data_IF_442401681394
#
_entry.id   IF_442401681394
#
_cell.length_a   1.000
_cell.length_b   1.000
_cell.length_c   1.000
_cell.angle_alpha   90.00
_cell.angle_beta   90.00
_cell.angle_gamma   90.00
#
_symmetry.space_group_name_H-M   'P 1'
#
loop_
_entity.id
_entity.type
_entity.pdbx_description
1 polymer ?
#
# COMPACT_ATOMS: atom_id res chain seq x y z
N UNK A 1 0.30 14.12 27.64
CA UNK A 1 0.78 13.55 26.65
C UNK A 1 2.18 12.70 27.51
N UNK A 2 2.11 11.44 27.25
CA UNK A 2 2.71 10.53 27.98
C UNK A 2 4.43 10.60 27.05
N UNK A 3 5.72 10.99 27.88
CA UNK A 3 6.97 10.76 27.52
C UNK A 3 7.57 9.59 27.50
N UNK A 4 8.03 8.91 26.77
CA UNK A 4 8.87 7.57 26.80
C UNK A 4 10.37 7.79 26.90
N UNK A 5 10.79 7.41 27.80
CA UNK A 5 12.10 7.40 28.17
C UNK A 5 13.00 6.18 26.87
N UNK A 6 13.95 6.80 26.37
CA UNK A 6 14.95 5.87 25.18
C UNK A 6 14.39 4.24 25.13
N UNK A 7 15.09 3.50 26.65
CA UNK A 7 14.77 2.55 26.57
C UNK A 7 13.36 1.57 26.11
N UNK A 8 12.15 2.66 26.57
CA UNK A 8 10.99 2.32 26.45
C UNK A 8 10.44 2.33 24.80
N UNK A 9 11.47 3.32 24.48
CA UNK A 9 11.56 3.23 22.78
C UNK A 9 12.26 1.96 21.95
N UNK A 10 13.24 1.48 22.61
CA UNK A 10 13.90 0.39 21.99
C UNK A 10 12.80 -0.54 22.34
N UNK A 11 12.31 -0.77 23.29
CA UNK A 11 11.16 -1.94 23.56
C UNK A 11 10.15 -2.26 22.71
N UNK A 12 9.67 -1.14 22.14
CA UNK A 12 8.55 -0.89 21.74
C UNK A 12 8.96 -1.56 19.90
N UNK A 13 10.23 -0.72 19.83
CA UNK A 13 10.83 -1.02 18.18
C UNK A 13 11.21 -2.38 18.13
N UNK A 14 11.37 -3.11 19.53
CA UNK A 14 11.75 -4.65 19.26
C UNK A 14 10.61 -5.58 19.39
N UNK A 15 9.56 -5.01 20.13
CA UNK A 15 8.01 -5.78 19.99
C UNK A 15 7.45 -6.53 18.57
N UNK A 16 6.97 -7.69 18.86
CA UNK A 16 6.71 -8.60 17.47
C UNK A 16 5.33 -7.58 16.87
N UNK A 17 4.63 -6.14 17.95
CA UNK A 17 4.18 -5.68 17.98
C UNK A 17 3.97 -5.25 15.96
N UNK A 18 5.35 -4.41 16.58
CA UNK A 18 6.09 -3.33 15.27
C UNK A 18 6.98 -3.96 14.40
N UNK A 19 7.33 -5.43 14.26
CA UNK A 19 8.08 -6.14 13.74
C UNK A 19 7.92 -5.83 12.40
N UNK A 20 6.57 -5.87 11.71
CA UNK A 20 6.60 -5.84 10.12
C UNK A 20 6.58 -4.81 9.76
N UNK A 21 6.32 -3.18 10.67
CA UNK A 21 6.49 -1.96 10.22
C UNK A 21 8.02 -1.86 10.42
N UNK A 22 8.89 -2.31 10.81
CA UNK A 22 10.05 -1.94 11.01
C UNK A 22 10.45 -2.69 9.40
N UNK A 23 10.27 -3.96 9.28
CA UNK A 23 11.16 -4.17 7.61
C UNK A 23 10.72 -4.44 6.95
N UNK A 24 9.86 -3.37 6.86
CA UNK A 24 9.03 -2.31 5.57
C UNK A 24 8.73 -1.52 5.25
N UNK A 25 9.33 -0.43 6.28
CA UNK A 25 9.07 0.91 6.31
C UNK A 25 9.79 1.59 5.22
N UNK A 26 11.49 0.75 5.21
CA UNK A 26 12.17 1.41 3.92
C UNK A 26 12.35 1.25 2.80
N UNK A 27 12.30 2.09 1.73
CA UNK A 27 12.40 1.62 0.35
C UNK A 27 13.69 1.75 -0.03
N UNK A 28 13.96 0.95 -1.43
CA UNK A 28 14.90 1.00 -1.92
C UNK A 28 14.91 2.23 -2.94
N UNK A 29 16.00 2.91 -3.43
CA UNK A 29 15.45 3.91 -4.00
C UNK A 29 15.21 3.38 -5.61
N UNK A 30 15.72 2.12 -5.84
CA UNK A 30 15.79 1.77 -7.58
C UNK A 30 13.96 1.11 -7.80
N UNK A 31 13.61 1.12 -6.62
CA UNK A 31 11.82 0.64 -6.75
C UNK A 31 10.91 1.86 -6.89
N UNK A 32 11.27 2.89 -7.09
CA UNK A 32 10.69 3.94 -7.25
C UNK A 32 10.82 4.79 -8.48
N UNK A 33 9.63 5.64 -8.75
CA UNK A 33 9.06 5.83 -9.79
C UNK A 33 9.41 7.99 -9.56
N UNK A 34 10.02 8.63 -9.98
CA UNK A 34 9.17 10.23 -10.21
C UNK A 34 8.39 10.39 -10.76
N UNK A 35 7.17 10.83 -10.19
CA UNK A 35 6.17 11.37 -11.38
C UNK A 35 6.04 13.12 -11.59
N UNK A 36 5.72 13.31 -12.25
CA UNK A 36 5.82 14.80 -12.55
C UNK A 36 4.21 15.37 -13.00
N UNK A 37 3.60 16.06 -11.71
CA UNK A 37 1.93 16.20 -12.64
C UNK A 37 1.79 18.22 -12.42
N UNK A 38 2.09 18.59 -13.69
CA UNK A 38 2.37 19.64 -13.69
C UNK A 38 3.24 20.45 -13.09
N UNK A 39 3.41 21.61 -11.86
CA UNK A 39 4.98 21.98 -11.37
C UNK A 39 5.09 20.96 -10.18
N UNK A 40 4.09 19.64 -10.32
CA UNK A 40 4.30 19.18 -8.49
C UNK A 40 4.86 17.85 -8.91
N UNK A 41 5.38 17.21 -7.91
CA UNK A 41 6.69 16.09 -8.44
C UNK A 41 6.48 15.27 -7.29
N UNK A 42 6.19 14.16 -7.04
CA UNK A 42 6.15 13.29 -5.71
C UNK A 42 6.83 11.83 -6.28
N UNK A 43 7.29 10.76 -5.62
CA UNK A 43 7.52 9.89 -5.56
C UNK A 43 6.82 8.58 -5.53
N UNK A 44 6.50 7.54 -6.44
CA UNK A 44 5.82 6.48 -6.21
C UNK A 44 6.43 5.03 -6.06
N UNK A 45 6.25 4.40 -5.62
CA UNK A 45 6.09 2.89 -5.90
C UNK A 45 5.80 2.28 -6.64
N UNK A 46 6.92 1.08 -6.91
CA UNK A 46 5.91 0.28 -8.41
C UNK A 46 5.59 -0.86 -7.27
N UNK A 47 4.25 -1.07 -7.30
CA UNK A 47 3.38 -2.21 -7.32
C UNK A 47 3.80 -3.91 -7.01
N UNK A 48 4.68 -3.91 -7.78
CA UNK A 48 5.19 -5.47 -7.91
C UNK A 48 6.45 -5.56 -6.89
N UNK A 49 6.93 -4.49 -6.76
CA UNK A 49 7.91 -4.51 -5.73
C UNK A 49 7.58 -4.62 -4.21
N UNK A 50 5.89 -4.00 -3.91
CA UNK A 50 5.73 -4.59 -2.63
C UNK A 50 5.13 -5.57 -2.58
N UNK A 51 4.43 -6.34 -3.77
CA UNK A 51 4.10 -7.43 -3.52
C UNK A 51 5.13 -8.77 -3.28
N UNK A 52 6.38 -8.17 -4.24
CA UNK A 52 7.90 -8.88 -3.96
C UNK A 52 8.61 -9.14 -2.79
N UNK A 53 7.70 -7.78 -2.25
CA UNK A 53 7.96 -7.46 -0.59
C UNK A 53 7.23 -8.44 0.42
N UNK A 54 6.32 -8.23 0.61
CA UNK A 54 5.42 -9.37 0.63
C UNK A 54 5.49 -10.59 0.91
N UNK A 55 5.78 -11.08 -0.67
CA UNK A 55 6.26 -12.65 -0.83
C UNK A 55 7.44 -13.27 -0.44
N UNK A 56 8.57 -12.24 -0.10
CA UNK A 56 9.14 -12.52 1.08
C UNK A 56 9.27 -12.63 2.39
N UNK A 57 7.91 -12.10 2.87
CA UNK A 57 7.58 -12.03 4.27
C UNK A 57 6.82 -13.50 4.54
N UNK A 58 5.50 -13.75 3.75
CA UNK A 58 4.64 -14.53 3.72
C UNK A 58 4.56 -15.53 2.92
N UNK A 59 5.25 -15.27 1.86
CA UNK A 59 5.43 -16.48 0.91
C UNK A 59 4.45 -16.65 -0.50
N UNK A 60 3.86 -16.97 -0.95
CA UNK A 60 2.93 -16.95 -2.38
C UNK A 60 1.94 -16.05 -2.09
N UNK A 61 1.92 -15.41 -2.67
CA UNK A 61 0.63 -14.34 -2.94
C UNK A 61 -1.13 -15.72 -3.18
N UNK A 62 -1.91 -15.45 -2.31
CA UNK A 62 -3.09 -16.41 -1.79
C UNK A 62 -2.89 -17.52 -0.81
N UNK A 63 -1.42 -17.66 -0.47
CA UNK A 63 -1.30 -18.63 0.88
C UNK A 63 -1.63 -17.68 2.22
N UNK A 64 -0.10 -17.44 2.68
CA UNK A 64 -0.36 -16.52 4.38
C UNK A 64 -0.58 -15.53 4.36
N UNK A 65 -0.83 -15.06 2.72
CA UNK A 65 -1.37 -13.08 2.75
C UNK A 65 -2.01 -13.73 1.27
N UNK A 66 -2.75 -12.13 1.31
CA UNK A 66 -3.61 -12.20 -0.23
C UNK A 66 -4.69 -11.42 -0.34
N UNK A 67 -5.77 -11.30 -0.83
CA UNK A 67 -7.27 -10.61 -1.10
C UNK A 67 -8.21 -11.60 -1.17
N UNK A 68 -9.09 -11.02 -0.49
CA UNK A 68 -10.21 -12.04 -0.49
C UNK A 68 -12.02 -11.00 0.07
N UNK A 69 -12.69 -11.77 -1.04
CA UNK A 69 -14.13 -11.15 -0.75
C UNK A 69 -14.18 -9.66 -1.92
N UNK A 70 -13.43 -10.09 -3.34
CA UNK A 70 -13.26 -8.75 -4.37
C UNK A 70 -15.11 -8.41 -4.21
N UNK A 71 -15.44 -7.18 -4.31
CA UNK A 71 -16.39 -6.64 -5.29
C UNK A 71 -16.14 -5.40 -5.87
N UNK A 72 -16.73 -5.52 -7.16
CA UNK A 72 -16.91 -4.08 -7.62
C UNK A 72 -18.04 -3.58 -7.85
N UNK A 73 -18.34 -2.97 -7.56
CA UNK A 73 -19.70 -1.98 -7.49
C UNK A 73 -19.70 -0.41 -8.46
N UNK A 74 -20.85 -0.63 -9.25
CA UNK A 74 -20.94 0.42 -10.40
C UNK A 74 -21.56 1.73 -9.23
N UNK A 75 -21.08 3.18 -9.30
CA UNK A 75 -21.83 4.12 -8.08
C UNK A 75 -22.14 5.28 -9.88
N UNK A 76 -23.54 5.39 -9.72
CA UNK A 76 -24.27 6.00 -10.91
C UNK A 76 -23.59 5.70 -12.11
N UNK A 77 -23.34 6.77 -13.24
CA UNK A 77 -23.33 6.13 -14.55
C UNK A 77 -21.48 6.05 -14.75
N UNK A 78 -20.64 6.34 -14.17
CA UNK A 78 -19.34 6.64 -14.54
C UNK A 78 -18.38 6.14 -13.53
N UNK A 79 -18.69 5.82 -12.37
CA UNK A 79 -18.04 5.36 -11.47
C UNK A 79 -17.84 3.87 -11.41
N UNK A 80 -16.49 3.47 -10.75
CA UNK A 80 -16.48 2.08 -10.13
C UNK A 80 -16.28 1.78 -9.09
N UNK A 81 -16.20 1.21 -7.79
CA UNK A 81 -16.22 1.34 -6.38
C UNK A 81 -15.25 -0.12 -6.45
N UNK A 82 -14.25 -0.37 -6.25
CA UNK A 82 -13.43 -1.75 -5.65
C UNK A 82 -13.48 -1.57 -4.04
N UNK A 83 -14.01 -2.97 -3.75
CA UNK A 83 -13.75 -3.18 -2.13
C UNK A 83 -13.47 -4.86 -2.00
N UNK A 84 -12.37 -4.84 -0.63
CA UNK A 84 -12.24 -6.24 -1.06
C UNK A 84 -11.38 -6.21 1.03
N UNK A 85 -10.82 -7.60 1.17
CA UNK A 85 -10.52 -7.53 2.27
C UNK A 85 -8.85 -8.22 2.05
N UNK A 86 -7.91 -7.46 2.32
CA UNK A 86 -6.72 -8.26 2.50
C UNK A 86 -6.07 -8.99 3.77
N UNK A 87 -5.77 -9.72 3.45
CA UNK A 87 -5.61 -10.84 5.13
C UNK A 87 -3.79 -10.85 5.07
N UNK A 88 -3.69 -11.29 6.12
CA UNK A 88 -1.77 -11.62 6.22
C UNK A 88 -1.94 -11.89 7.21
N UNK A 89 -0.68 -12.95 7.44
CA UNK A 89 -0.27 -13.64 9.26
C UNK A 89 0.70 -12.42 9.74
N UNK A 90 -0.04 -12.29 10.80
CA UNK A 90 0.47 -11.91 12.31
C UNK A 90 2.05 -12.62 12.28
N UNK A 91 2.68 -11.54 13.28
CA UNK A 91 4.27 -12.17 14.14
C UNK A 91 4.08 -13.35 15.16
N UNK A 92 3.01 -13.24 15.39
CA UNK A 92 2.20 -14.21 16.25
C UNK A 92 1.98 -15.53 15.49
N UNK A 93 1.53 -15.73 14.26
CA UNK A 93 1.39 -16.37 13.84
C UNK A 93 -0.49 -16.72 13.41
N UNK A 94 -1.09 -15.25 13.74
CA UNK A 94 -2.67 -15.36 13.83
C UNK A 94 -2.97 -14.97 12.16
N UNK A 95 -4.07 -14.68 11.99
CA UNK A 95 -4.96 -14.07 10.88
C UNK A 95 -5.11 -12.60 11.02
N UNK A 96 -4.48 -11.70 10.46
CA UNK A 96 -4.97 -10.34 10.31
C UNK A 96 -5.74 -10.22 9.13
N UNK A 97 -6.41 -9.17 9.09
CA UNK A 97 -7.34 -8.56 8.16
C UNK A 97 -7.23 -6.96 8.30
N UNK A 98 -7.46 -6.77 6.79
CA UNK A 98 -7.87 -4.95 7.28
C UNK A 98 -8.61 -4.86 5.59
N UNK A 99 -9.66 -3.89 5.86
CA UNK A 99 -10.54 -3.74 4.38
C UNK A 99 -9.75 -2.77 3.60
N UNK A 100 -9.85 -3.22 2.50
CA UNK A 100 -8.84 -2.17 1.24
C UNK A 100 -10.14 -2.06 0.05
N UNK A 101 -10.08 -0.66 -0.46
CA UNK A 101 -10.50 -0.12 -1.70
C UNK A 101 -10.14 0.96 -2.75
N UNK A 102 -10.91 1.06 -3.12
CA UNK A 102 -10.14 2.17 -4.79
C UNK A 102 -11.60 2.61 -5.17
N UNK A 103 -11.46 3.56 -6.07
CA UNK A 103 -12.60 4.18 -6.96
C UNK A 103 -11.70 4.41 -8.06
N UNK A 104 -12.44 4.22 -9.37
CA UNK A 104 -12.36 4.88 -10.70
C UNK A 104 -12.87 5.58 -11.33
N UNK A 105 -12.78 6.47 -12.77
CA UNK A 105 -13.91 6.56 -14.06
C UNK A 105 -14.04 5.33 -14.61
N UNK A 106 -14.62 4.94 -15.52
CA UNK A 106 -15.47 3.77 -16.35
C UNK A 106 -15.28 4.75 -17.70
N UNK A 107 -15.16 6.19 -17.54
CA UNK A 107 -14.64 6.61 -18.58
C UNK A 107 -13.84 8.09 -18.48
N UNK A 108 -13.36 8.51 -19.31
CA UNK A 108 -12.26 9.44 -18.55
C UNK A 108 -11.78 10.25 -19.84
N UNK A 109 -11.29 11.56 -19.52
CA UNK A 109 -11.34 13.04 -20.27
C UNK A 109 -12.48 13.56 -21.12
N UNK A 110 -12.58 14.13 -22.03
CA UNK A 110 -13.52 15.19 -22.26
C UNK A 110 -14.02 14.55 -23.94
N UNK A 111 -13.41 13.39 -24.23
CA UNK A 111 -13.77 12.71 -25.52
C UNK A 111 -14.93 11.42 -24.91
N UNK A 112 -14.71 11.38 -23.57
CA UNK A 112 -15.75 10.09 -22.74
C UNK A 112 -14.89 8.20 -23.11
N UNK A 113 -13.59 8.88 -23.15
CA UNK A 113 -13.36 7.72 -23.60
C UNK A 113 -13.12 6.36 -22.77
N UNK A 114 -13.45 5.20 -22.91
CA UNK A 114 -13.57 4.34 -22.11
C UNK A 114 -12.03 3.77 -21.53
N UNK A 115 -12.04 3.60 -19.95
CA UNK A 115 -11.14 3.24 -19.41
C UNK A 115 -10.71 1.91 -19.41
N UNK A 116 -9.78 1.24 -20.32
CA UNK A 116 -10.33 0.00 -20.46
C UNK A 116 -9.80 -0.82 -19.23
N UNK A 117 -8.82 -0.12 -18.53
CA UNK A 117 -7.40 -0.99 -17.31
C UNK A 117 -8.67 -0.94 -16.39
N UNK A 118 -9.34 -0.26 -15.95
CA UNK A 118 -9.78 0.53 -14.67
C UNK A 118 -9.78 -1.09 -13.68
N UNK A 119 -10.59 -1.94 -14.31
CA UNK A 119 -10.28 -3.55 -12.66
C UNK A 119 -8.89 -3.96 -12.63
N UNK A 120 -7.72 -3.75 -13.14
CA UNK A 120 -6.49 -3.80 -12.93
C UNK A 120 -6.03 -2.47 -12.00
N UNK A 121 -5.94 -1.29 -12.35
CA UNK A 121 -5.91 -0.40 -11.67
C UNK A 121 -6.42 -0.32 -10.08
N UNK A 122 -7.49 -1.01 -10.13
CA UNK A 122 -8.56 -0.33 -9.07
C UNK A 122 -7.48 -1.25 -8.24
N UNK A 123 -7.70 -2.84 -8.17
CA UNK A 123 -7.01 -4.23 -7.59
C UNK A 123 -6.01 -3.28 -6.90
N UNK A 124 -4.42 -3.46 -7.90
CA UNK A 124 -3.22 -2.47 -7.71
C UNK A 124 -3.60 -2.02 -6.77
N UNK A 125 -4.25 -0.41 -7.31
CA UNK A 125 -4.03 0.56 -6.38
C UNK A 125 -4.84 0.03 -5.09
N UNK A 126 -5.73 -0.34 -4.48
CA UNK A 126 -6.13 -0.76 -3.29
C UNK A 126 -5.30 -1.52 -2.89
N UNK A 127 -4.51 -2.03 -2.95
CA UNK A 127 -3.15 -3.47 -2.75
C UNK A 127 -2.24 -2.41 -2.25
N UNK A 128 -1.60 -2.00 -2.98
CA UNK A 128 -0.68 -0.72 -2.44
C UNK A 128 -1.21 0.07 -1.33
N UNK A 129 -2.49 0.74 -1.11
CA UNK A 129 -3.42 1.56 0.34
C UNK A 129 -3.01 0.70 1.36
N UNK A 130 -3.21 -0.72 1.13
CA UNK A 130 -3.51 -1.84 1.93
C UNK A 130 -2.19 -1.91 3.11
N UNK A 131 -1.47 -2.12 2.16
CA UNK A 131 0.01 -2.53 2.08
C UNK A 131 0.81 -1.54 2.95
N UNK A 132 0.62 -0.05 2.26
CA UNK A 132 0.83 1.15 3.17
C UNK A 132 0.31 0.71 4.79
N UNK A 133 -0.75 0.57 4.82
CA UNK A 133 -1.26 0.65 6.47
C UNK A 133 -0.55 -0.74 7.15
N UNK A 134 0.21 -1.24 6.33
CA UNK A 134 0.82 -2.34 7.47
C UNK A 134 2.39 -1.93 7.51
N UNK A 135 2.43 -0.96 7.13
CA UNK A 135 4.50 -0.01 7.19
C UNK A 135 4.91 -0.13 5.77
N UNK A 136 4.31 -0.60 4.74
CA UNK A 136 5.19 -0.75 3.64
C UNK A 136 5.10 0.42 3.16
N UNK A 137 6.50 0.27 2.61
CA UNK A 137 7.23 1.66 2.30
C UNK A 137 6.65 3.32 2.80
N UNK A 138 6.71 2.98 4.12
CA UNK A 138 5.91 4.20 4.88
C UNK A 138 6.96 5.47 5.00
N UNK A 139 8.22 5.08 4.57
CA UNK A 139 8.99 6.62 4.61
C UNK A 139 8.60 7.25 3.15
N UNK A 140 8.11 6.42 2.32
CA UNK A 140 7.65 7.22 0.94
C UNK A 140 6.19 8.19 1.62
N UNK A 141 5.16 7.40 1.82
CA UNK A 141 3.86 7.85 1.86
C UNK A 141 3.86 9.11 3.56
N UNK A 142 4.88 8.83 4.12
CA UNK A 142 5.02 9.94 5.46
C UNK A 142 6.54 11.08 4.44
N UNK A 143 6.63 11.02 3.80
CA UNK A 143 8.00 12.13 3.04
C UNK A 143 9.27 12.05 3.50
N UNK A 144 9.83 11.18 4.51
CA UNK A 144 10.68 10.91 5.10
C UNK A 144 11.73 10.48 3.31
N UNK A 145 11.12 9.75 2.94
CA UNK A 145 12.31 9.59 1.72
C UNK A 145 12.28 10.49 0.82
N UNK A 146 11.49 11.45 0.37
CA UNK A 146 11.65 12.31 -0.44
C UNK A 146 12.85 14.07 0.04
N UNK A 147 12.80 13.76 1.34
CA UNK A 147 13.50 14.57 2.82
C UNK A 147 15.23 13.74 2.48
N UNK A 148 15.21 13.16 2.28
CA UNK A 148 16.39 11.84 2.49
C UNK A 148 17.29 12.06 0.85
N UNK A 149 16.30 11.85 -0.09
CA UNK A 149 17.04 11.86 -1.50
C UNK A 149 16.70 13.11 -2.79
N UNK A 150 15.57 13.56 -2.14
CA UNK A 150 15.13 14.69 -3.00
C UNK A 150 14.88 16.24 -2.37
N UNK A 151 15.44 16.45 -0.96
CA UNK A 151 15.84 17.44 -1.07
C UNK A 151 16.51 18.38 -1.55
#
# INVERSE_FOLDING_TARGET
MIKLEPQQIEDIKGDDKVKIWNYVSTTDPSHTKEVSFGARKFTTVDAYRQIEKATTIWGVFGGEWGVKDETFTVLGLKTVLYQATLFYTTPQGTRGTTPIHSDDQLVKGQNDKYNEDWSKKLATDALTKGLSKLGFNSDIFTGQFDQKYHS
#
